data_IF_042276900806
#
_entry.id   IF_042276900806
#
_cell.length_a   1.000
_cell.length_b   1.000
_cell.length_c   1.000
_cell.angle_alpha   90.00
_cell.angle_beta   90.00
_cell.angle_gamma   90.00
#
_symmetry.space_group_name_H-M   'P 1'
#
loop_
_entity.id
_entity.type
_entity.pdbx_description
1 polymer ?
#
# COMPACT_ATOMS: atom_id res chain seq x y z
N UNK A 1 -23.10 44.73 -14.30
CA UNK A 1 -22.12 44.34 -13.88
C UNK A 1 -21.66 42.94 -12.45
N UNK A 2 -22.46 43.51 -11.72
CA UNK A 2 -22.24 42.64 -10.27
C UNK A 2 -22.81 41.42 -10.30
N UNK A 3 -23.85 41.29 -10.83
CA UNK A 3 -24.76 40.34 -11.17
C UNK A 3 -24.10 39.24 -12.07
N UNK A 4 -23.02 39.50 -12.88
CA UNK A 4 -22.65 38.85 -13.69
C UNK A 4 -21.17 38.05 -13.15
N UNK A 5 -20.52 39.33 -12.39
CA UNK A 5 -19.76 38.54 -11.92
C UNK A 5 -20.56 37.45 -10.50
N UNK A 6 -20.67 37.63 -9.57
CA UNK A 6 -21.71 36.46 -8.53
C UNK A 6 -21.86 35.19 -9.37
N UNK A 7 -22.49 35.30 -10.47
CA UNK A 7 -22.57 33.94 -11.10
C UNK A 7 -21.31 33.38 -11.59
N UNK A 8 -20.21 33.76 -12.17
CA UNK A 8 -18.79 33.66 -12.19
C UNK A 8 -18.19 33.21 -11.28
N UNK A 9 -18.40 33.59 -9.67
CA UNK A 9 -17.63 32.91 -8.84
C UNK A 9 -18.09 31.70 -7.97
N UNK A 10 -20.11 31.79 -8.11
CA UNK A 10 -20.57 30.85 -7.74
C UNK A 10 -20.37 29.70 -8.95
N UNK A 11 -20.08 29.77 -10.01
CA UNK A 11 -19.84 28.53 -11.31
C UNK A 11 -18.35 28.31 -10.86
N UNK A 12 -17.40 28.78 -10.43
CA UNK A 12 -16.13 28.71 -10.09
C UNK A 12 -15.65 27.68 -8.99
N UNK A 13 -16.57 28.28 -7.71
CA UNK A 13 -16.65 27.28 -6.66
C UNK A 13 -17.68 25.99 -7.29
N UNK A 14 -18.62 26.17 -7.75
CA UNK A 14 -19.77 24.50 -7.96
C UNK A 14 -18.76 23.41 -8.84
N UNK A 15 -17.57 24.26 -9.86
CA UNK A 15 -16.80 22.87 -10.42
C UNK A 15 -15.61 22.20 -10.45
N UNK A 16 -14.87 22.75 -8.77
CA UNK A 16 -14.07 21.79 -8.38
C UNK A 16 -14.85 20.72 -7.34
N UNK A 17 -16.25 21.55 -6.92
CA UNK A 17 -17.41 21.16 -5.76
C UNK A 17 -17.60 19.88 -6.25
N UNK A 18 -18.39 19.82 -7.74
CA UNK A 18 -18.90 18.66 -8.45
C UNK A 18 -17.92 18.04 -8.94
N UNK A 19 -16.57 18.29 -9.16
CA UNK A 19 -15.52 16.63 -9.39
C UNK A 19 -15.06 15.98 -8.05
N UNK A 20 -15.57 16.73 -7.10
CA UNK A 20 -15.26 16.15 -5.67
C UNK A 20 -16.12 15.26 -5.24
N UNK A 21 -17.72 15.79 -5.30
CA UNK A 21 -18.60 14.66 -5.30
C UNK A 21 -18.49 13.77 -6.47
N UNK A 22 -18.24 14.06 -7.81
CA UNK A 22 -18.45 13.19 -8.27
C UNK A 22 -17.10 11.42 -7.78
N UNK A 23 -15.93 12.07 -7.62
CA UNK A 23 -14.68 11.34 -7.11
C UNK A 23 -15.15 10.54 -5.72
N UNK A 24 -16.16 11.58 -4.57
CA UNK A 24 -16.42 10.24 -3.51
C UNK A 24 -17.91 9.59 -3.72
N UNK A 25 -18.30 9.71 -5.19
CA UNK A 25 -19.54 8.44 -5.54
C UNK A 25 -18.68 7.53 -6.37
N UNK A 26 -17.60 7.57 -6.51
CA UNK A 26 -16.47 6.62 -7.15
C UNK A 26 -16.30 5.78 -5.88
N UNK A 27 -15.65 6.60 -5.19
CA UNK A 27 -15.42 5.80 -4.13
C UNK A 27 -15.96 4.88 -3.29
N UNK A 28 -17.32 5.65 -2.62
CA UNK A 28 -18.05 4.90 -2.14
C UNK A 28 -18.82 3.75 -2.90
N UNK A 29 -19.10 3.83 -4.31
CA UNK A 29 -18.97 2.25 -4.87
C UNK A 29 -17.85 1.34 -5.01
N UNK A 30 -17.17 1.63 -4.16
CA UNK A 30 -16.10 0.78 -4.09
C UNK A 30 -16.29 -0.72 -3.37
N UNK A 31 -16.11 -1.66 -3.64
CA UNK A 31 -16.84 -3.05 -3.09
C UNK A 31 -15.30 -3.34 -1.90
N UNK A 32 -15.93 -3.43 -0.79
CA UNK A 32 -15.60 -3.86 0.32
C UNK A 32 -15.19 -5.09 0.80
N UNK A 33 -14.13 -5.61 1.13
CA UNK A 33 -13.77 -7.02 1.99
C UNK A 33 -14.22 -7.08 3.31
N UNK A 34 -14.49 -7.65 4.22
CA UNK A 34 -14.51 -7.67 5.66
C UNK A 34 -13.12 -7.59 6.31
N UNK A 35 -12.63 -6.86 7.43
CA UNK A 35 -11.20 -6.79 7.84
C UNK A 35 -10.76 -7.72 8.14
N UNK A 36 -11.88 -8.47 8.83
CA UNK A 36 -11.32 -9.92 9.21
C UNK A 36 -10.89 -10.82 8.04
N UNK A 37 -11.55 -11.08 7.11
CA UNK A 37 -11.34 -11.61 5.98
C UNK A 37 -10.05 -11.52 5.71
N UNK A 38 -9.58 -9.89 5.45
CA UNK A 38 -8.69 -9.38 4.52
C UNK A 38 -7.62 -10.18 5.61
N UNK A 39 -7.75 -9.47 7.18
CA UNK A 39 -6.40 -9.96 7.71
C UNK A 39 -6.09 -11.61 7.76
N UNK A 40 -7.31 -12.62 7.90
CA UNK A 40 -7.02 -13.85 7.78
C UNK A 40 -6.16 -14.18 6.39
N UNK A 41 -6.70 -13.60 5.03
CA UNK A 41 -5.84 -13.58 3.76
C UNK A 41 -4.32 -13.48 3.85
N UNK A 42 -4.11 -12.19 4.67
CA UNK A 42 -2.40 -11.24 4.90
C UNK A 42 -2.16 -12.41 5.74
N UNK A 43 -2.54 -12.88 6.75
CA UNK A 43 -1.91 -14.06 7.97
C UNK A 43 -1.45 -15.15 6.87
N UNK A 44 -2.52 -15.91 6.63
CA UNK A 44 -2.39 -17.13 5.46
C UNK A 44 -1.05 -16.74 4.05
N UNK A 45 -0.98 -15.77 3.76
CA UNK A 45 -0.18 -15.51 2.76
C UNK A 45 1.28 -15.69 3.40
N UNK A 46 1.36 -14.49 4.71
CA UNK A 46 3.16 -14.40 5.65
C UNK A 46 3.20 -16.22 5.72
N UNK A 47 2.36 -17.09 6.92
CA UNK A 47 2.56 -18.55 6.74
C UNK A 47 2.82 -19.37 5.87
N UNK A 48 2.11 -19.11 4.33
CA UNK A 48 2.86 -19.93 3.35
C UNK A 48 4.36 -19.68 2.75
N UNK A 49 4.59 -18.43 3.08
CA UNK A 49 5.95 -17.73 2.66
C UNK A 49 6.91 -17.70 3.77
N UNK A 50 6.50 -18.06 4.75
CA UNK A 50 7.23 -17.59 5.81
C UNK A 50 8.80 -18.05 5.96
N UNK A 51 8.79 -19.95 5.60
CA UNK A 51 9.60 -20.64 5.31
C UNK A 51 10.55 -19.99 4.21
N UNK A 52 10.59 -19.26 2.86
CA UNK A 52 10.97 -18.71 1.96
C UNK A 52 11.63 -17.55 1.96
N UNK A 53 11.22 -17.17 3.34
CA UNK A 53 12.42 -15.53 3.79
C UNK A 53 13.16 -16.33 4.69
N UNK A 54 14.44 -15.92 4.14
CA UNK A 54 15.89 -15.70 5.14
C UNK A 54 15.83 -15.12 6.11
N UNK A 55 15.18 -14.17 6.27
CA UNK A 55 15.15 -13.27 7.86
C UNK A 55 14.61 -13.63 8.85
N UNK A 56 12.87 -14.68 8.61
CA UNK A 56 12.30 -15.32 9.53
C UNK A 56 12.57 -16.65 9.48
N UNK A 57 13.12 -17.57 8.69
CA UNK A 57 13.96 -18.62 8.96
C UNK A 57 15.58 -18.58 9.34
N UNK A 58 16.06 -17.82 9.55
CA UNK A 58 17.58 -17.60 9.23
C UNK A 58 17.93 -18.69 8.18
N UNK A 59 19.33 -18.26 7.24
CA UNK A 59 20.29 -18.86 6.15
C UNK A 59 21.14 -19.45 6.88
N UNK A 60 21.45 -20.87 6.41
CA UNK A 60 22.83 -21.39 6.86
C UNK A 60 24.24 -20.49 6.55
N UNK A 61 25.05 -20.49 6.82
CA UNK A 61 26.51 -19.72 6.62
C UNK A 61 26.71 -19.62 5.41
N UNK A 62 26.97 -20.97 4.65
CA UNK A 62 27.23 -21.03 2.91
C UNK A 62 26.31 -20.43 2.15
N UNK A 63 24.89 -19.96 2.47
CA UNK A 63 23.92 -19.71 1.41
C UNK A 63 23.64 -18.30 2.06
N UNK A 64 24.73 -17.62 2.43
CA UNK A 64 24.35 -16.05 3.24
C UNK A 64 25.44 -15.36 2.30
N UNK A 65 25.01 -14.51 1.16
CA UNK A 65 25.99 -14.26 0.09
C UNK A 65 26.47 -12.75 1.12
N UNK A 66 25.99 -12.17 2.28
CA UNK A 66 26.46 -11.56 3.12
C UNK A 66 27.44 -12.09 4.29
N UNK A 67 28.10 -12.87 4.53
CA UNK A 67 29.03 -13.61 4.99
C UNK A 67 30.40 -13.05 4.96
N UNK A 68 30.74 -12.72 6.23
CA UNK A 68 32.17 -12.50 6.23
C UNK A 68 33.15 -14.12 6.06
N UNK A 69 34.11 -13.61 4.97
CA UNK A 69 35.15 -14.79 4.54
C UNK A 69 35.69 -15.44 5.64
N UNK A 70 35.42 -16.26 6.10
CA UNK A 70 36.91 -16.63 7.28
C UNK A 70 38.41 -16.77 6.00
N UNK A 71 39.19 -16.52 6.95
CA UNK A 71 40.50 -16.09 6.59
C UNK A 71 40.85 -17.43 7.29
N UNK A 72 41.56 -18.56 6.31
CA UNK A 72 41.85 -19.53 7.21
C UNK A 72 42.96 -19.56 7.33
N UNK A 73 43.58 -18.85 8.70
CA UNK A 73 45.00 -18.85 9.23
C UNK A 73 45.23 -20.04 9.56
N UNK A 74 46.29 -20.47 8.67
CA UNK A 74 46.88 -21.52 8.51
C UNK A 74 48.49 -21.32 10.28
N UNK A 75 47.97 -22.18 10.95
CA UNK A 75 48.72 -22.25 12.02
C UNK A 75 49.65 -23.21 12.33
#
# INVERSE_FOLDING_TARGET
LSNKINKIILKDYRRPMRKVVQQLRLEAGLNRVKLSQAAADLKQFCLQNAQHDPLLTGVSSSTNPFRPQKVCSFL
#
